data_IF_990539886425
#
_entry.id   IF_990539886425
#
_cell.length_a   1.000
_cell.length_b   1.000
_cell.length_c   1.000
_cell.angle_alpha   90.00
_cell.angle_beta   90.00
_cell.angle_gamma   90.00
#
_symmetry.space_group_name_H-M   'P 1'
#
loop_
_entity.id
_entity.type
_entity.pdbx_description
1 polymer ?
#
# COMPACT_ATOMS: atom_id res chain seq x y z
N UNK A 1 -5.88 12.12 -17.82
CA UNK A 1 -5.17 12.17 -16.89
C UNK A 1 -3.83 13.42 -16.55
N UNK A 2 -3.66 13.86 -17.84
CA UNK A 2 -2.69 14.93 -18.19
C UNK A 2 -3.25 16.26 -17.16
N UNK A 3 -4.67 16.59 -17.22
CA UNK A 3 -5.34 17.96 -16.64
C UNK A 3 -5.90 17.38 -15.09
N UNK A 4 -5.88 15.90 -14.77
CA UNK A 4 -6.19 16.06 -13.32
C UNK A 4 -4.99 15.33 -12.29
N UNK A 5 -4.34 15.24 -12.97
CA UNK A 5 -3.27 14.85 -12.25
C UNK A 5 -2.48 15.80 -11.40
N UNK A 6 -2.33 16.70 -11.85
CA UNK A 6 -2.04 17.72 -10.66
C UNK A 6 -2.80 18.13 -10.07
N UNK A 7 -3.78 17.98 -10.04
CA UNK A 7 -4.82 18.59 -8.80
C UNK A 7 -4.96 17.47 -7.76
N UNK A 8 -5.11 15.92 -8.24
CA UNK A 8 -4.51 14.75 -7.03
C UNK A 8 -3.80 14.87 -6.74
N UNK A 9 -2.33 15.51 -7.42
CA UNK A 9 -1.16 15.82 -6.36
C UNK A 9 -1.32 16.79 -5.47
N UNK A 10 -1.75 18.20 -5.59
CA UNK A 10 -2.15 19.34 -5.11
C UNK A 10 -3.19 18.94 -3.47
N UNK A 11 -3.99 18.38 -3.77
CA UNK A 11 -5.38 18.07 -3.34
C UNK A 11 -4.41 17.21 -2.03
N UNK A 12 -3.63 15.97 -2.57
CA UNK A 12 -2.74 14.83 -1.92
C UNK A 12 -1.80 15.64 -1.07
N UNK A 13 -1.22 16.38 -1.56
CA UNK A 13 -0.05 17.06 -0.71
C UNK A 13 -0.67 17.76 0.65
N UNK A 14 -1.55 18.78 0.18
CA UNK A 14 -2.69 19.01 1.41
C UNK A 14 -3.10 18.05 2.48
N UNK A 15 -3.81 17.42 2.13
CA UNK A 15 -4.26 16.35 3.03
C UNK A 15 -2.80 15.99 3.99
N UNK A 16 -1.73 15.29 2.96
CA UNK A 16 -0.52 14.95 3.66
C UNK A 16 0.28 15.81 5.16
N UNK A 17 0.22 17.61 4.60
CA UNK A 17 0.79 18.35 5.51
C UNK A 17 -0.20 18.63 6.92
N UNK A 18 -1.58 18.21 6.32
CA UNK A 18 -2.71 18.55 7.42
C UNK A 18 -2.44 17.44 8.55
N UNK A 19 -2.28 16.66 7.77
CA UNK A 19 -2.62 14.91 8.82
C UNK A 19 -1.28 14.96 9.74
N UNK A 20 0.15 15.31 9.15
CA UNK A 20 1.32 15.26 9.94
C UNK A 20 0.98 16.16 10.56
N UNK A 21 0.18 17.60 10.85
CA UNK A 21 0.88 18.94 12.03
C UNK A 21 -0.96 18.52 13.11
N UNK A 22 -1.54 17.42 12.72
CA UNK A 22 -2.98 16.98 13.53
C UNK A 22 -2.93 16.19 14.01
N UNK A 23 -2.31 15.02 13.40
CA UNK A 23 -2.46 13.33 13.87
C UNK A 23 -1.12 12.85 14.37
N UNK A 24 0.30 13.25 13.58
CA UNK A 24 1.50 12.43 14.23
C UNK A 24 2.01 13.21 15.36
N UNK A 25 2.56 12.67 16.24
CA UNK A 25 3.58 13.23 17.35
C UNK A 25 4.45 14.40 17.30
N UNK A 26 4.01 15.78 17.77
CA UNK A 26 5.01 16.98 17.92
C UNK A 26 5.07 17.58 16.03
N UNK A 27 3.85 17.23 15.71
CA UNK A 27 3.48 17.81 14.09
C UNK A 27 4.50 16.95 13.38
N UNK A 28 5.14 16.25 13.04
CA UNK A 28 6.30 15.19 12.20
C UNK A 28 5.80 14.56 11.95
N UNK A 29 6.58 14.02 10.63
CA UNK A 29 6.28 12.57 10.11
C UNK A 29 6.51 12.03 11.04
N UNK A 30 6.28 10.54 10.35
CA UNK A 30 6.64 9.45 11.37
C UNK A 30 7.38 8.86 10.07
N UNK A 31 8.30 8.01 11.33
CA UNK A 31 9.41 6.85 11.00
C UNK A 31 9.06 6.40 9.40
N UNK A 32 10.36 6.42 8.44
CA UNK A 32 10.45 6.38 7.59
C UNK A 32 9.27 6.55 5.90
N UNK A 33 8.83 7.73 6.58
CA UNK A 33 7.56 8.50 6.05
C UNK A 33 8.96 9.54 4.84
N UNK A 34 8.86 9.94 3.67
CA UNK A 34 9.64 10.58 2.67
C UNK A 34 9.09 11.92 3.17
N UNK A 35 9.98 12.88 3.69
CA UNK A 35 10.08 14.45 3.79
C UNK A 35 9.71 14.76 2.52
N UNK A 36 10.13 14.45 0.79
CA UNK A 36 9.49 14.49 0.28
C UNK A 36 7.99 15.08 -0.07
N UNK A 37 7.53 16.30 -1.11
CA UNK A 37 6.06 16.27 -1.67
C UNK A 37 6.37 14.90 -2.66
N UNK A 38 4.52 14.42 -2.41
CA UNK A 38 4.50 13.28 -3.00
C UNK A 38 4.20 13.73 -4.21
N UNK A 39 4.72 12.86 -5.56
CA UNK A 39 4.94 12.60 -6.77
C UNK A 39 4.28 11.75 -7.82
N UNK A 40 3.08 11.54 -8.12
CA UNK A 40 2.74 10.56 -8.09
C UNK A 40 3.22 10.31 -10.13
N UNK A 41 3.67 9.30 -10.01
CA UNK A 41 4.18 8.57 -11.53
C UNK A 41 3.50 7.52 -12.01
N UNK A 42 2.80 6.97 -11.61
CA UNK A 42 1.83 5.44 -11.82
C UNK A 42 0.57 5.85 -11.56
N UNK A 43 -0.43 5.41 -12.36
CA UNK A 43 -1.54 5.62 -11.63
C UNK A 43 -2.10 3.58 -12.53
N UNK A 44 -3.02 3.46 -11.82
CA UNK A 44 -3.43 1.96 -12.32
C UNK A 44 -5.30 2.04 -12.28
N UNK A 45 -6.32 1.63 -12.85
CA UNK A 45 -7.10 2.04 -13.24
C UNK A 45 -7.89 0.57 -13.31
N UNK A 46 -9.10 0.42 -12.19
CA UNK A 46 -9.99 -0.34 -11.81
C UNK A 46 -11.33 -0.27 -12.01
N UNK A 47 -12.00 -0.94 -13.16
CA UNK A 47 -13.50 -0.95 -13.38
C UNK A 47 -14.45 -1.80 -12.43
N UNK A 48 -14.87 -1.64 -11.85
CA UNK A 48 -16.11 -2.90 -11.01
C UNK A 48 -16.85 -2.60 -11.95
N UNK A 49 -17.99 -3.24 -12.65
CA UNK A 49 -19.24 -3.88 -13.41
C UNK A 49 -19.71 -4.62 -12.68
N UNK A 50 -21.07 -3.49 -12.10
CA UNK A 50 -22.42 -4.12 -10.84
C UNK A 50 -21.81 -3.63 -9.79
N UNK A 51 -22.68 -4.55 -8.69
CA UNK A 51 -22.04 -4.50 -7.00
C UNK A 51 -21.63 -5.86 -6.89
N UNK A 52 -21.72 -6.27 -7.63
CA UNK A 52 -20.97 -8.26 -7.48
C UNK A 52 -19.34 -8.39 -7.44
N UNK A 53 -18.63 -7.53 -8.03
CA UNK A 53 -17.52 -7.36 -8.31
C UNK A 53 -16.95 -6.55 -6.86
N UNK A 54 -15.77 -6.79 -6.44
CA UNK A 54 -15.31 -6.38 -5.17
C UNK A 54 -14.03 -7.09 -5.47
N UNK A 55 -12.70 -6.05 -4.42
CA UNK A 55 -12.34 -6.83 -3.68
C UNK A 55 -11.56 -6.79 -2.55
N UNK A 56 -11.38 -8.11 -1.83
CA UNK A 56 -10.70 -8.36 -1.01
C UNK A 56 -9.86 -7.38 -0.07
N UNK A 57 -9.96 -7.98 1.34
CA UNK A 57 -9.24 -7.42 2.08
C UNK A 57 -7.03 -7.61 2.12
N UNK A 58 -7.01 -6.64 1.92
CA UNK A 58 -5.36 -6.52 1.75
C UNK A 58 -4.63 -5.64 1.85
N UNK A 59 -3.34 -5.29 1.87
CA UNK A 59 -2.75 -3.76 1.57
C UNK A 59 -1.76 -4.08 0.29
N UNK A 60 -1.84 -3.13 -0.21
CA UNK A 60 -0.72 -2.61 -1.44
C UNK A 60 0.98 -3.45 -1.40
N UNK A 61 1.10 -4.07 -2.44
CA UNK A 61 2.78 -4.34 -2.46
C UNK A 61 3.39 -3.04 -2.26
N UNK A 62 4.18 -3.06 -1.30
CA UNK A 62 5.53 -1.84 -1.42
C UNK A 62 6.60 -2.11 -2.40
N UNK A 63 6.71 -3.10 -2.82
CA UNK A 63 8.40 -3.41 -3.71
C UNK A 63 8.39 -1.74 -4.39
N UNK A 64 7.75 -1.44 -5.15
CA UNK A 64 7.67 0.19 -5.74
C UNK A 64 7.69 1.30 -4.56
N UNK A 65 6.66 1.25 -3.49
CA UNK A 65 6.17 2.12 -2.88
C UNK A 65 7.32 2.84 -2.04
N UNK A 66 7.97 1.63 -1.03
CA UNK A 66 8.24 1.41 -0.10
C UNK A 66 7.88 1.90 0.94
N UNK A 67 8.73 1.90 2.06
CA UNK A 67 7.87 2.48 3.37
C UNK A 67 6.95 3.49 3.92
N UNK A 68 5.97 3.70 4.10
CA UNK A 68 4.82 4.22 4.49
C UNK A 68 4.82 5.03 3.04
N UNK A 69 4.19 4.42 2.19
CA UNK A 69 3.64 4.63 1.12
C UNK A 69 2.55 5.28 1.05
N UNK A 70 2.20 6.57 0.25
CA UNK A 70 0.88 7.25 0.16
C UNK A 70 0.27 6.99 -1.42
N UNK A 71 -1.09 7.09 -1.10
CA UNK A 71 -1.48 6.34 -2.34
C UNK A 71 -2.69 7.18 -2.25
N UNK A 72 -3.09 8.10 -3.61
CA UNK A 72 -4.19 8.69 -3.70
C UNK A 72 -5.34 7.81 -4.76
N UNK A 73 -6.50 8.03 -4.79
CA UNK A 73 -7.33 7.05 -4.87
C UNK A 73 -8.81 8.06 -5.36
N UNK A 74 -9.00 8.04 -6.68
CA UNK A 74 -10.08 9.10 -7.46
C UNK A 74 -11.29 7.70 -7.88
N UNK A 75 -12.51 8.09 -6.78
CA UNK A 75 -13.89 7.35 -7.95
C UNK A 75 -14.68 7.95 -8.98
N UNK A 76 -14.93 7.42 -9.44
CA UNK A 76 -15.71 7.32 -10.58
C UNK A 76 -16.88 6.57 -10.96
N UNK A 77 -17.86 7.23 -11.03
CA UNK A 77 -19.56 6.70 -11.57
C UNK A 77 -20.41 5.84 -10.37
N UNK A 78 -20.50 4.63 -10.02
CA UNK A 78 -21.11 3.95 -9.49
C UNK A 78 -20.33 4.43 -8.00
N UNK A 79 -21.48 4.81 -6.49
CA UNK A 79 -21.09 4.68 -5.18
C UNK A 79 -20.50 3.25 -4.90
N UNK A 80 -19.78 3.43 -4.26
CA UNK A 80 -19.11 2.08 -3.38
C UNK A 80 -18.72 1.91 -1.76
N UNK A 81 -18.66 1.11 -0.89
CA UNK A 81 -18.01 1.17 0.47
C UNK A 81 -16.32 0.80 0.43
N UNK A 82 -15.58 1.71 0.70
CA UNK A 82 -13.81 1.60 1.09
C UNK A 82 -14.63 0.42 2.39
N UNK A 83 -13.84 -0.14 2.70
CA UNK A 83 -13.95 -0.97 4.13
C UNK A 83 -12.39 -0.85 4.60
N UNK A 84 -12.32 -0.51 5.46
CA UNK A 84 -10.51 -0.61 6.22
C UNK A 84 -10.93 -1.29 7.82
N UNK A 85 -10.00 -2.35 7.95
CA UNK A 85 -10.07 -2.73 9.05
C UNK A 85 -8.16 -3.26 9.69
N UNK A 86 -7.96 -2.53 11.28
CA UNK A 86 -6.78 -2.25 11.73
C UNK A 86 -6.02 -3.75 12.02
N UNK A 87 -4.94 -4.10 11.48
CA UNK A 87 -4.17 -5.13 11.90
C UNK A 87 -3.67 -5.52 13.23
N UNK A 88 -4.10 -6.60 14.18
CA UNK A 88 -3.93 -6.64 15.37
C UNK A 88 -2.49 -7.70 15.28
N UNK A 89 -1.85 -7.33 15.75
CA UNK A 89 -0.21 -7.97 15.90
C UNK A 89 -0.75 -9.42 17.16
N UNK A 90 -0.12 -10.66 16.82
CA UNK A 90 -0.38 -11.53 17.56
C UNK A 90 0.89 -12.00 18.15
N UNK A 91 1.41 -12.07 19.29
CA UNK A 91 2.61 -13.20 20.00
C UNK A 91 2.53 -14.33 19.37
N UNK A 92 3.99 -14.87 19.32
CA UNK A 92 4.21 -16.21 18.38
C UNK A 92 4.01 -17.19 19.45
N UNK A 93 3.30 -17.31 20.52
CA UNK A 93 2.60 -17.90 21.72
C UNK A 93 0.97 -18.38 21.25
N UNK A 94 0.58 -17.46 21.36
CA UNK A 94 -0.48 -17.83 20.60
C UNK A 94 -1.23 -18.64 19.56
N UNK A 95 -2.09 -19.51 20.01
CA UNK A 95 -2.68 -20.24 19.32
C UNK A 95 -3.08 -19.41 17.87
N UNK A 96 -3.00 -20.45 16.53
CA UNK A 96 -3.60 -19.47 15.64
C UNK A 96 -5.58 -19.18 16.03
N UNK A 97 -6.04 -18.32 15.81
CA UNK A 97 -7.36 -18.17 16.49
C UNK A 97 -7.89 -18.82 14.99
N UNK A 98 -9.22 -19.56 15.13
CA UNK A 98 -10.06 -19.95 13.67
C UNK A 98 -10.25 -18.59 12.75
N UNK A 99 -10.10 -19.03 11.62
CA UNK A 99 -10.28 -17.84 10.37
C UNK A 99 -11.66 -17.36 10.77
N UNK A 100 -12.84 -17.82 11.23
CA UNK A 100 -13.70 -17.32 11.68
C UNK A 100 -14.05 -16.00 12.81
N UNK A 101 -12.91 -16.37 13.40
CA UNK A 101 -12.30 -15.14 15.58
C UNK A 101 -11.93 -14.13 14.44
N UNK A 102 -10.85 -14.80 13.30
CA UNK A 102 -9.75 -13.74 12.78
C UNK A 102 -10.82 -12.06 11.85
N UNK A 103 -11.97 -12.79 11.75
CA UNK A 103 -13.37 -11.32 11.61
C UNK A 103 -13.79 -10.57 12.68
N UNK A 104 -13.58 -10.96 13.99
CA UNK A 104 -13.56 -9.91 14.62
C UNK A 104 -13.32 -9.67 14.99
N UNK A 105 -12.44 -8.17 14.23
CA UNK A 105 -11.26 -7.20 14.79
C UNK A 105 -12.23 -6.65 16.31
N UNK A 106 -11.58 -6.73 16.81
CA UNK A 106 -12.38 -6.39 18.45
C UNK A 106 -12.03 -4.67 18.22
N UNK A 107 -11.28 -3.88 17.29
CA UNK A 107 -11.13 -2.39 17.08
C UNK A 107 -12.49 -2.20 15.54
N UNK A 108 -12.98 -3.32 15.62
CA UNK A 108 -13.67 -2.92 14.70
C UNK A 108 -13.49 -2.75 13.24
N UNK A 109 -14.72 -2.34 12.28
CA UNK A 109 -14.57 -1.87 11.02
C UNK A 109 -14.71 -0.96 10.57
N UNK A 110 -14.42 0.03 9.59
CA UNK A 110 -14.79 1.67 9.13
C UNK A 110 -15.12 1.59 7.63
N UNK A 111 -15.91 1.57 7.49
CA UNK A 111 -16.78 1.80 5.75
C UNK A 111 -16.82 3.30 6.18
N UNK A 112 -16.45 3.78 4.62
CA UNK A 112 -15.98 5.02 4.13
C UNK A 112 -17.11 5.14 2.45
N UNK A 113 -17.79 5.63 2.26
CA UNK A 113 -18.58 5.84 0.95
C UNK A 113 -17.64 6.29 0.33
N UNK A 114 -17.60 5.88 -0.84
CA UNK A 114 -17.12 6.70 -1.88
C UNK A 114 -17.90 7.03 -3.11
N UNK A 115 -18.12 8.03 -3.21
CA UNK A 115 -19.31 8.80 -4.22
C UNK A 115 -18.69 8.75 -5.78
N UNK A 116 -19.36 9.45 -7.00
CA UNK A 116 -19.15 9.94 -7.95
C UNK A 116 -17.95 10.75 -7.40
N UNK A 117 -16.96 11.43 -7.72
CA UNK A 117 -15.59 12.08 -8.15
C UNK A 117 -15.13 12.92 -6.77
N UNK A 118 -15.06 11.47 -6.14
CA UNK A 118 -14.35 11.45 -4.49
C UNK A 118 -12.97 11.06 -4.80
N UNK A 119 -11.85 11.93 -4.13
CA UNK A 119 -10.61 11.56 -3.80
C UNK A 119 -10.63 10.77 -2.17
N UNK A 120 -10.03 9.85 -2.10
CA UNK A 120 -9.63 9.02 -0.94
C UNK A 120 -7.95 9.20 -0.81
N UNK A 121 -7.35 9.37 0.29
CA UNK A 121 -6.15 10.04 0.76
C UNK A 121 -5.72 8.70 1.87
N UNK A 122 -4.66 7.86 1.01
CA UNK A 122 -4.52 6.52 1.99
C UNK A 122 -3.24 7.04 2.49
N UNK A 123 -2.99 7.25 3.67
CA UNK A 123 -1.57 7.76 4.57
C UNK A 123 -0.64 6.64 4.97
N UNK A 124 0.58 7.49 5.41
CA UNK A 124 1.47 6.62 5.86
C UNK A 124 1.48 5.33 6.40
N UNK A 125 0.61 5.50 7.11
CA UNK A 125 0.46 3.77 8.07
C UNK A 125 -0.85 3.04 7.14
N UNK A 126 -1.14 3.47 6.27
CA UNK A 126 -2.28 2.23 5.70
C UNK A 126 -1.97 0.91 5.14
N UNK A 127 -0.58 1.13 4.92
CA UNK A 127 0.06 -0.16 3.92
C UNK A 127 0.36 -1.15 4.76
N UNK A 128 1.13 -1.07 6.21
CA UNK A 128 1.99 -1.51 7.17
C UNK A 128 1.02 -1.98 8.46
N UNK A 129 -0.38 -1.19 8.64
CA UNK A 129 -0.98 -1.26 10.03
C UNK A 129 -2.54 -1.50 9.42
N UNK A 130 -2.56 -1.37 8.17
CA UNK A 130 -4.25 -1.58 8.14
C UNK A 130 -4.21 -2.62 6.51
N UNK A 131 -5.46 -3.21 6.82
CA UNK A 131 -6.00 -3.74 5.37
C UNK A 131 -7.64 -3.18 4.72
N UNK A 132 -7.36 -3.37 3.25
CA UNK A 132 -8.52 -2.27 3.21
C UNK A 132 -8.97 -3.20 1.50
N UNK A 133 -10.33 -2.82 1.52
CA UNK A 133 -11.62 -3.69 0.52
C UNK A 133 -12.04 -2.42 -0.15
N UNK A 134 -12.54 -3.03 -1.47
CA UNK A 134 -14.24 -2.83 -1.99
C UNK A 134 -15.14 -3.65 -1.81
N UNK A 135 -16.18 -3.22 -0.66
CA UNK A 135 -17.36 -4.55 -0.72
C UNK A 135 -18.15 -4.51 -1.56
N UNK A 136 -18.33 -5.99 -1.74
CA UNK A 136 -19.80 -6.59 -2.54
C UNK A 136 -21.04 -5.26 -2.31
N UNK A 137 -21.98 -4.92 -3.49
CA UNK A 137 -23.04 -4.41 -2.29
C UNK A 137 -24.07 -5.29 -3.31
N UNK A 138 -25.26 -4.88 -2.33
CA UNK A 138 -26.54 -5.69 -2.76
C UNK A 138 -27.28 -4.78 -3.81
N UNK A 139 -27.27 -3.96 -3.52
CA UNK A 139 -27.91 -2.70 -4.47
C UNK A 139 -26.89 -2.18 -4.72
N UNK A 140 -26.82 -1.43 -6.28
CA UNK A 140 -26.23 0.12 -6.42
C UNK A 140 -27.00 1.18 -7.25
N UNK A 141 -26.90 2.45 -7.24
CA UNK A 141 -27.65 3.17 -7.66
C UNK A 141 -26.68 3.37 -9.01
N UNK A 142 -27.34 3.47 -10.50
CA UNK A 142 -26.52 3.25 -11.79
C UNK A 142 -26.73 5.02 -12.14
N UNK A 143 -25.08 5.34 -12.72
CA UNK A 143 -24.29 6.45 -12.72
C UNK A 143 -25.04 6.98 -13.82
N UNK A 144 -26.11 8.32 -14.22
CA UNK A 144 -26.15 8.55 -15.46
C UNK A 144 -25.17 8.42 -16.39
N UNK A 145 -24.32 8.54 -16.57
CA UNK A 145 -22.84 8.20 -17.84
C UNK A 145 -22.32 7.01 -17.69
N UNK A 146 -21.63 6.58 -16.57
CA UNK A 146 -21.24 5.23 -16.24
C UNK A 146 -21.96 3.97 -16.16
N UNK A 147 -23.30 4.20 -16.09
CA UNK A 147 -24.63 3.03 -15.74
C UNK A 147 -23.97 2.51 -14.50
N UNK A 148 -24.13 1.30 -14.96
CA UNK A 148 -23.76 0.12 -13.43
C UNK A 148 -22.08 0.26 -13.13
N UNK A 149 -21.04 1.00 -13.67
CA UNK A 149 -19.52 1.01 -13.45
C UNK A 149 -19.32 1.97 -12.63
N UNK A 150 -18.35 1.63 -11.54
CA UNK A 150 -17.47 1.96 -10.82
C UNK A 150 -15.88 2.26 -11.47
N UNK A 151 -15.33 3.02 -11.89
CA UNK A 151 -13.80 3.71 -12.45
C UNK A 151 -13.38 4.02 -11.26
N UNK A 152 -12.16 3.00 -10.60
CA UNK A 152 -11.24 3.83 -9.98
C UNK A 152 -9.99 4.13 -10.26
N UNK A 153 -9.46 5.28 -10.01
CA UNK A 153 -7.90 5.36 -10.83
C UNK A 153 -7.00 5.63 -9.28
N UNK A 154 -5.96 4.45 -8.97
CA UNK A 154 -5.07 4.79 -8.02
C UNK A 154 -3.68 5.02 -8.03
N UNK A 155 -3.42 6.44 -7.83
CA UNK A 155 -2.22 7.22 -8.09
C UNK A 155 -1.33 6.56 -7.09
N UNK A 156 0.21 6.46 -7.94
CA UNK A 156 1.63 6.28 -6.75
C UNK A 156 2.37 6.99 -6.94
N UNK A 157 3.19 7.09 -5.98
CA UNK A 157 4.36 7.48 -6.35
C UNK A 157 5.70 6.46 -6.55
N UNK A 158 6.29 5.89 -7.14
CA UNK A 158 6.83 4.86 -7.32
C UNK A 158 8.22 5.48 -7.32
N UNK A 159 9.25 5.08 -6.61
CA UNK A 159 10.58 5.61 -6.19
C UNK A 159 11.71 4.62 -7.12
N UNK A 160 12.30 5.44 -7.66
CA UNK A 160 13.27 4.85 -8.99
C UNK A 160 14.25 4.42 -7.98
N UNK A 161 14.56 4.28 -6.96
CA UNK A 161 15.61 2.98 -5.85
C UNK A 161 15.16 1.97 -5.07
N UNK A 162 13.66 1.85 -5.81
CA UNK A 162 13.35 0.61 -5.53
C UNK A 162 13.04 -0.08 -6.77
N UNK A 163 13.69 0.23 -8.15
CA UNK A 163 13.06 -0.48 -9.45
C UNK A 163 13.84 -1.89 -9.17
N UNK A 164 13.68 -2.76 -9.92
CA UNK A 164 13.82 -4.57 -9.66
C UNK A 164 15.79 -4.52 -9.96
N UNK A 165 16.03 -3.56 -10.65
CA UNK A 165 17.39 -3.40 -11.19
C UNK A 165 18.25 -3.28 -9.53
N UNK A 166 17.76 -2.73 -8.84
CA UNK A 166 18.90 -2.23 -7.36
C UNK A 166 18.60 -3.19 -6.57
N UNK A 167 16.92 -4.18 -6.12
CA UNK A 167 16.44 -4.82 -5.39
C UNK A 167 17.48 -5.85 -5.17
N UNK A 168 17.24 -6.63 -4.13
CA UNK A 168 18.19 -8.27 -3.83
C UNK A 168 16.88 -9.33 -5.06
N UNK A 169 17.99 -9.70 -5.59
CA UNK A 169 17.12 -11.52 -6.02
C UNK A 169 17.53 -12.86 -5.31
N UNK A 170 16.56 -12.95 -5.60
CA UNK A 170 16.76 -14.60 -4.54
C UNK A 170 17.24 -15.57 -5.95
N UNK A 171 17.26 -16.48 -4.84
CA UNK A 171 17.94 -18.18 -5.47
C UNK A 171 17.59 -18.69 -7.02
N UNK A 172 16.42 -17.89 -6.97
CA UNK A 172 15.83 -18.54 -8.27
C UNK A 172 16.10 -17.05 -9.27
N UNK A 173 16.95 -16.30 -9.13
CA UNK A 173 17.00 -15.04 -10.05
C UNK A 173 16.42 -14.09 -10.34
N UNK A 174 15.06 -14.31 -9.41
CA UNK A 174 13.83 -13.15 -9.76
C UNK A 174 14.17 -12.05 -8.63
N UNK A 175 14.13 -10.68 -8.92
CA UNK A 175 13.72 -9.78 -8.20
C UNK A 175 12.78 -9.81 -7.17
N UNK A 176 13.81 -9.77 -5.58
CA UNK A 176 12.68 -9.77 -4.31
C UNK A 176 11.49 -9.15 -4.42
N UNK A 177 10.41 -9.38 -3.42
CA UNK A 177 9.36 -8.14 -3.11
C UNK A 177 9.92 -7.73 -1.36
N UNK A 178 9.02 -6.71 -1.31
CA UNK A 178 9.51 -6.09 -0.21
C UNK A 178 7.96 -6.15 0.38
N UNK A 179 8.31 -6.71 1.92
CA UNK A 179 7.59 -6.90 2.75
C UNK A 179 7.54 -6.34 4.04
N UNK A 180 6.04 -6.43 4.49
CA UNK A 180 6.52 -5.73 6.10
C UNK A 180 5.49 -7.02 6.74
N UNK A 181 6.62 -6.73 8.34
CA UNK A 181 5.74 -7.76 9.16
C UNK A 181 4.35 -6.76 9.90
N UNK A 182 3.92 -7.96 9.46
CA UNK A 182 1.81 -7.01 9.93
C UNK A 182 1.68 -8.20 11.34
N UNK A 183 1.68 -9.45 11.27
CA UNK A 183 1.16 -10.41 11.83
C UNK A 183 1.61 -10.89 13.61
N UNK A 184 3.25 -10.33 13.13
CA UNK A 184 3.85 -10.96 14.04
C UNK A 184 4.14 -10.13 15.35
N UNK A 185 3.99 -10.10 16.79
CA UNK A 185 4.27 -8.82 17.54
C UNK A 185 5.50 -8.60 17.96
N UNK A 186 6.74 -9.36 17.85
CA UNK A 186 8.15 -8.91 17.91
C UNK A 186 8.95 -8.47 16.84
N UNK A 187 8.43 -8.56 15.71
CA UNK A 187 8.94 -8.17 14.20
C UNK A 187 8.22 -7.09 13.64
N UNK A 188 6.91 -6.49 14.45
CA UNK A 188 5.84 -6.08 13.68
C UNK A 188 6.49 -4.27 13.27
N UNK A 189 5.84 -3.96 12.18
CA UNK A 189 6.50 -3.29 11.17
C UNK A 189 8.04 -3.16 10.49
N UNK A 190 8.24 -4.42 10.97
CA UNK A 190 10.09 -4.44 10.38
C UNK A 190 9.83 -4.93 8.66
N UNK A 191 10.64 -4.21 7.90
CA UNK A 191 10.68 -4.63 6.50
C UNK A 191 11.53 -5.54 6.26
N UNK A 192 11.08 -6.82 5.43
CA UNK A 192 12.09 -7.73 4.59
C UNK A 192 11.66 -7.99 3.00
N UNK A 193 12.70 -8.47 2.07
CA UNK A 193 12.78 -9.00 1.54
C UNK A 193 12.36 -10.00 1.05
N UNK A 194 11.85 -10.67 -0.22
CA UNK A 194 11.49 -12.70 0.21
C UNK A 194 11.47 -12.94 -1.56
N UNK A 195 11.51 -14.06 -1.48
CA UNK A 195 11.10 -14.75 -2.89
C UNK A 195 10.05 -14.24 -3.21
N UNK A 196 9.15 -14.09 -5.14
CA UNK A 196 8.38 -13.90 -5.22
C UNK A 196 8.03 -15.03 -6.33
N UNK A 197 9.28 -15.85 -6.74
CA UNK A 197 9.21 -16.92 -8.19
C UNK A 197 7.81 -17.48 -8.09
N UNK A 198 7.29 -18.19 -7.28
CA UNK A 198 6.14 -19.10 -6.72
C UNK A 198 5.21 -18.03 -7.65
N UNK A 199 4.80 -16.76 -8.19
CA UNK A 199 4.09 -16.39 -8.68
C UNK A 199 4.44 -15.32 -10.13
N UNK A 200 5.80 -16.82 -10.31
CA UNK A 200 5.75 -16.46 -11.97
C UNK A 200 5.46 -17.96 -12.52
N UNK A 201 4.87 -17.68 -13.59
CA UNK A 201 5.00 -19.03 -14.28
C UNK A 201 5.63 -19.84 -14.90
N UNK A 202 5.51 -21.08 -14.45
CA UNK A 202 6.76 -22.10 -14.86
C UNK A 202 7.82 -22.02 -13.66
N UNK A 203 8.09 -21.25 -12.34
CA UNK A 203 9.00 -21.28 -11.87
C UNK A 203 8.33 -21.43 -10.05
N UNK A 204 8.90 -22.03 -9.56
CA UNK A 204 9.24 -22.66 -7.92
C UNK A 204 10.01 -21.51 -7.29
N UNK A 205 9.08 -21.18 -6.01
CA UNK A 205 9.94 -20.47 -4.89
C UNK A 205 10.64 -21.07 -4.34
N UNK A 206 11.77 -19.81 -3.89
CA UNK A 206 12.59 -20.64 -2.85
C UNK A 206 12.14 -19.85 -1.14
N UNK A 207 13.57 -20.67 -0.42
CA UNK A 207 13.31 -19.82 0.97
C UNK A 207 14.52 -18.46 1.01
N UNK A 208 14.45 -17.61 0.09
CA UNK A 208 14.60 -16.14 0.05
C UNK A 208 14.33 -14.99 1.21
N UNK A 209 14.96 -14.73 2.08
CA UNK A 209 15.00 -13.79 3.08
C UNK A 209 15.93 -13.25 3.41
N UNK A 210 15.15 -11.59 3.62
CA UNK A 210 16.52 -10.57 3.61
C UNK A 210 15.65 -9.55 4.66
N UNK A 211 15.94 -9.23 5.94
CA UNK A 211 15.95 -8.09 6.63
C UNK A 211 16.20 -6.79 5.80
N UNK A 212 15.01 -5.85 5.52
CA UNK A 212 14.89 -4.38 4.42
C UNK A 212 15.38 -3.35 5.21
N UNK A 213 16.58 -2.95 5.19
CA UNK A 213 16.83 -1.66 6.13
C UNK A 213 16.55 -0.28 5.19
N UNK A 214 15.89 0.38 6.17
CA UNK A 214 15.40 2.00 5.67
C UNK A 214 15.84 3.07 6.70
N UNK A 215 16.08 4.03 6.30
CA UNK A 215 16.74 5.50 7.54
C UNK A 215 15.16 5.89 7.34
N UNK A 216 15.30 6.79 8.38
CA UNK A 216 14.27 7.81 8.95
C UNK A 216 13.45 8.38 7.79
N UNK A 217 13.86 8.58 6.67
CA UNK A 217 13.64 9.43 5.34
C UNK A 217 13.13 8.34 4.33
N UNK A 218 13.05 7.24 5.15
CA UNK A 218 12.68 5.62 3.88
C UNK A 218 13.20 5.34 2.66
N UNK A 219 14.51 5.96 2.72
CA UNK A 219 15.60 5.40 1.51
C UNK A 219 16.06 4.30 1.97
N UNK A 220 16.33 3.51 1.08
CA UNK A 220 16.98 1.77 1.62
C UNK A 220 18.04 2.38 1.82
N UNK A 221 18.31 1.42 2.68
CA UNK A 221 19.94 1.29 3.30
C UNK A 221 20.93 -0.01 2.44
N UNK A 222 21.45 0.31 1.61
CA UNK A 222 22.20 -1.59 0.82
C UNK A 222 22.92 -1.78 1.65
N UNK A 223 23.18 -3.12 1.53
CA UNK A 223 24.41 -3.61 2.32
C UNK A 223 25.70 -3.52 1.30
N UNK A 224 26.50 -2.61 1.35
CA UNK A 224 27.76 -2.89 0.89
C UNK A 224 28.33 -3.97 1.05
N UNK A 225 28.73 -4.54 0.29
CA UNK A 225 29.00 -5.53 -0.27
C UNK A 225 30.93 -5.48 -0.13
N UNK A 226 31.40 -5.96 0.94
CA UNK A 226 33.15 -5.41 1.23
C UNK A 226 33.84 -5.13 -0.37
N UNK A 227 33.12 -4.69 -1.60
CA UNK A 227 34.27 -4.37 -2.62
C UNK A 227 33.51 -2.79 -3.17
N UNK A 228 33.68 -2.25 -2.78
CA UNK A 228 33.74 -0.95 -3.83
C UNK A 228 32.53 -0.10 -4.26
N UNK A 229 32.20 0.82 -3.44
CA UNK A 229 31.59 2.39 -4.27
C UNK A 229 30.42 1.95 -5.62
N UNK A 230 29.32 1.71 -5.03
CA UNK A 230 27.85 2.16 -5.58
C UNK A 230 27.03 3.37 -4.85
N UNK A 231 27.84 4.55 -5.36
CA UNK A 231 26.62 5.83 -5.32
C UNK A 231 25.70 5.60 -5.94
N UNK A 232 23.99 5.47 -5.93
CA UNK A 232 23.37 6.03 -6.89
C UNK A 232 23.43 7.52 -6.92
N UNK A 233 24.00 8.38 -8.14
CA UNK A 233 23.74 9.40 -8.74
C UNK A 233 22.36 9.58 -9.03
N UNK A 234 21.45 10.86 -7.95
CA UNK A 234 20.40 11.42 -8.01
C UNK A 234 19.93 11.58 -9.49
#
# INVERSE_FOLDING_TARGET
MRKVSPKVEEAVNIEIAKRIKTHYPDGKKIKHQSPNPWKPNAAFVNCYNGGAESVGYHSDQLTYLGPRAIIGSISLGVAREFRVRRIIPQDSSEKPKPKSEERSDQEGQIAIHLPHNSLLVMHAEMQEEWKHSIAPAQAIDPHPIAGNKRINITYRDYRANLHPKFTPRCKCDVPAVLRVVQRKKENWGRYFWMCHAGNVPGKEGCSFFEWAVFDDDGQPVWKTNGNGDKKVES
#
